data_IF_839307453838
#
_entry.id   IF_839307453838
#
_cell.length_a   1.000
_cell.length_b   1.000
_cell.length_c   1.000
_cell.angle_alpha   90.00
_cell.angle_beta   90.00
_cell.angle_gamma   90.00
#
_symmetry.space_group_name_H-M   'P 1'
#
loop_
_entity.id
_entity.type
_entity.pdbx_description
1 polymer ?
#
# COMPACT_ATOMS: atom_id res chain seq x y z
N UNK A 1 7.61 5.83 12.66
CA UNK A 1 6.74 6.62 13.18
C UNK A 1 5.19 6.80 12.39
N UNK A 2 3.94 6.96 12.75
CA UNK A 2 2.87 6.99 11.41
C UNK A 2 3.16 8.73 11.12
N UNK A 3 3.28 9.03 10.30
CA UNK A 3 2.97 10.44 9.61
C UNK A 3 1.63 11.21 9.31
N UNK A 4 0.79 10.55 9.22
CA UNK A 4 -0.59 10.87 9.00
C UNK A 4 -1.73 9.93 10.15
N UNK A 5 -2.72 10.66 9.98
CA UNK A 5 -4.10 9.97 10.90
C UNK A 5 -4.88 8.74 9.85
N UNK A 6 -5.59 7.81 10.57
CA UNK A 6 -6.10 6.79 9.81
C UNK A 6 -7.24 7.52 8.58
N UNK A 7 -7.81 8.46 9.32
CA UNK A 7 -9.22 9.20 8.25
C UNK A 7 -7.79 9.64 7.07
N UNK A 8 -6.78 10.52 6.65
CA UNK A 8 -6.28 10.53 6.19
C UNK A 8 -5.20 9.61 5.18
N UNK A 9 -5.25 8.49 5.48
CA UNK A 9 -4.75 6.96 5.24
C UNK A 9 -5.68 6.80 4.40
N UNK A 10 -6.93 6.14 5.10
CA UNK A 10 -7.91 5.84 4.34
C UNK A 10 -8.35 6.54 3.32
N UNK A 11 -8.29 8.26 3.27
CA UNK A 11 -8.57 8.78 1.77
C UNK A 11 -7.21 8.79 1.03
N UNK A 12 -6.70 8.69 0.94
CA UNK A 12 -5.44 8.65 0.22
C UNK A 12 -5.53 7.09 -0.65
N UNK A 13 -5.31 5.78 0.45
CA UNK A 13 -5.55 4.84 -0.31
C UNK A 13 -7.01 4.79 -1.45
N UNK A 14 -8.45 4.51 -0.78
CA UNK A 14 -9.50 5.22 -1.89
C UNK A 14 -9.28 6.45 -3.13
N UNK A 15 -8.34 7.09 -2.74
CA UNK A 15 -8.45 8.12 -4.11
C UNK A 15 -6.86 7.14 -4.74
N UNK A 16 -6.45 6.17 -4.70
CA UNK A 16 -5.57 5.46 -5.22
C UNK A 16 -4.08 5.96 -5.60
N UNK A 17 -3.97 6.63 -4.38
CA UNK A 17 -2.47 7.08 -4.23
C UNK A 17 -1.61 5.92 -3.44
N UNK A 18 -0.44 5.60 -3.60
CA UNK A 18 0.56 4.93 -2.80
C UNK A 18 0.37 4.99 -1.14
N UNK A 19 0.19 4.46 -0.67
CA UNK A 19 0.01 4.55 0.91
C UNK A 19 1.28 3.25 1.62
N UNK A 20 1.45 4.15 2.70
CA UNK A 20 2.53 3.39 3.99
C UNK A 20 1.77 3.29 5.07
N UNK A 21 1.82 1.98 5.81
CA UNK A 21 0.82 1.66 6.93
C UNK A 21 1.69 0.55 7.87
N UNK A 22 1.51 0.99 9.19
CA UNK A 22 2.11 0.04 10.06
C UNK A 22 2.05 -1.27 10.09
N UNK A 23 2.95 -2.10 10.34
CA UNK A 23 2.70 -3.70 10.61
C UNK A 23 3.69 -3.83 11.96
N UNK A 24 3.76 -5.22 12.13
CA UNK A 24 4.58 -5.78 13.23
C UNK A 24 5.63 -5.49 13.14
N UNK A 25 6.14 -5.62 11.81
CA UNK A 25 7.85 -5.87 11.24
C UNK A 25 8.18 -4.57 11.11
N UNK A 26 7.90 -4.19 9.64
CA UNK A 26 8.22 -3.08 8.82
C UNK A 26 7.19 -2.68 8.17
N UNK A 27 7.19 -1.17 8.25
CA UNK A 27 5.73 -0.86 7.37
C UNK A 27 5.43 -1.28 6.05
N UNK A 28 4.23 -1.47 5.49
CA UNK A 28 4.49 -1.76 4.36
C UNK A 28 3.91 -0.72 3.50
N UNK A 29 3.95 -0.84 2.44
CA UNK A 29 3.39 -0.20 1.21
C UNK A 29 1.49 -0.93 0.57
N UNK A 30 0.92 0.27 0.21
CA UNK A 30 -0.70 -0.19 -0.15
C UNK A 30 -1.18 0.45 -1.36
N UNK A 31 -2.08 -0.15 -2.22
CA UNK A 31 -2.72 0.21 -3.29
C UNK A 31 -4.08 -0.42 -3.45
N UNK A 32 -4.96 0.57 -3.71
CA UNK A 32 -5.68 -0.30 -4.75
C UNK A 32 -5.31 -1.37 -6.08
N UNK A 33 -6.10 -2.52 -5.74
CA UNK A 33 -5.67 -3.78 -6.95
C UNK A 33 -5.57 -3.30 -8.17
N UNK A 34 -6.38 -2.23 -8.74
CA UNK A 34 -6.29 -2.19 -10.24
C UNK A 34 -5.18 -1.16 -10.40
N UNK A 35 -4.21 -0.68 -9.25
CA UNK A 35 -3.02 0.49 -9.20
C UNK A 35 -1.82 -0.24 -9.05
N UNK A 36 -1.58 -1.64 -9.23
CA UNK A 36 -1.00 -2.29 -8.88
C UNK A 36 0.81 -1.99 -9.15
N UNK A 37 0.75 -1.30 -10.16
CA UNK A 37 1.70 -0.84 -11.09
C UNK A 37 2.84 0.10 -9.83
N UNK A 38 2.36 0.83 -9.53
CA UNK A 38 2.73 1.97 -8.05
C UNK A 38 3.28 1.26 -7.00
N UNK A 39 2.92 0.15 -6.71
CA UNK A 39 3.84 -0.48 -5.95
C UNK A 39 5.16 -1.37 -6.44
N UNK A 40 5.38 -2.06 -7.85
CA UNK A 40 5.74 -2.56 -8.25
C UNK A 40 7.10 -1.32 -9.23
N UNK A 41 6.88 -0.05 -9.14
CA UNK A 41 7.33 0.93 -9.79
C UNK A 41 8.35 1.47 -8.23
N UNK A 42 7.65 1.69 -6.92
CA UNK A 42 8.22 2.13 -5.75
C UNK A 42 9.12 1.48 -5.00
N UNK A 43 9.03 0.27 -5.12
CA UNK A 43 9.53 -1.08 -4.39
C UNK A 43 11.08 -1.40 -5.59
N UNK A 44 10.82 -0.57 -6.76
CA UNK A 44 11.29 -1.43 -8.36
C UNK A 44 11.51 -3.12 -8.10
N UNK A 45 10.37 -3.32 -7.56
CA UNK A 45 9.89 -4.87 -7.57
C UNK A 45 9.76 -5.40 -9.43
N UNK A 46 10.19 -6.94 -9.58
CA UNK A 46 9.61 -6.93 -11.13
C UNK A 46 7.99 -7.78 -10.76
N UNK A 47 7.60 -7.35 -12.41
CA UNK A 47 6.43 -7.43 -11.92
C UNK A 47 5.98 -8.83 -11.98
N UNK A 48 6.62 -10.11 -12.16
CA UNK A 48 6.71 -11.95 -12.19
C UNK A 48 6.53 -12.07 -10.85
N UNK A 49 6.89 -11.13 -9.47
CA UNK A 49 6.62 -11.49 -8.18
C UNK A 49 5.60 -11.29 -7.57
N UNK A 50 4.91 -12.05 -7.28
CA UNK A 50 3.48 -11.57 -6.93
C UNK A 50 3.05 -10.79 -5.61
N UNK A 51 2.08 -10.11 -5.57
CA UNK A 51 2.10 -9.03 -4.37
C UNK A 51 0.73 -9.65 -3.88
N UNK A 52 0.55 -9.31 -2.29
CA UNK A 52 -0.33 -9.85 -1.60
C UNK A 52 -1.53 -9.07 -1.70
N UNK A 53 -3.26 -9.70 -1.85
CA UNK A 53 -4.42 -8.97 -1.53
C UNK A 53 -4.38 -9.08 -0.01
N UNK A 54 -5.10 -7.64 0.77
CA UNK A 54 -5.19 -7.96 1.99
C UNK A 54 -6.94 -8.08 1.97
N UNK A 55 -7.65 -8.77 2.56
CA UNK A 55 -8.91 -8.18 2.92
C UNK A 55 -9.32 -8.46 4.55
N UNK A 56 -10.54 -8.07 4.84
CA UNK A 56 -11.26 -7.99 6.34
C UNK A 56 -12.00 -8.89 6.19
N UNK A 57 -12.71 -9.72 7.22
CA UNK A 57 -14.19 -10.08 7.73
C UNK A 57 -14.92 -9.61 8.59
#
# INVERSE_FOLDING_TARGET
MTQVSMATLISGALSGKLVSFPTDTVPALAVLPHKSELVFEAKRRPQDKPLILMGAS
#
